data_IF_982504282849
#
_entry.id   IF_982504282849
#
_cell.length_a   1.000
_cell.length_b   1.000
_cell.length_c   1.000
_cell.angle_alpha   90.00
_cell.angle_beta   90.00
_cell.angle_gamma   90.00
#
_symmetry.space_group_name_H-M   'P 1'
#
loop_
_entity.id
_entity.type
_entity.pdbx_description
1 polymer ?
#
# COMPACT_ATOMS: atom_id res chain seq x y z
N UNK A 1 37.08 53.01 7.87
CA UNK A 1 35.10 52.19 7.26
C UNK A 1 36.04 50.83 5.96
N UNK A 2 35.86 49.65 6.70
CA UNK A 2 35.68 48.81 5.41
C UNK A 2 34.43 48.34 4.89
N UNK A 3 34.18 48.95 3.79
CA UNK A 3 33.22 48.58 2.57
C UNK A 3 32.84 46.86 2.76
N UNK A 4 32.16 46.16 3.54
CA UNK A 4 32.00 44.47 2.76
C UNK A 4 31.50 44.77 2.02
N UNK A 5 32.22 44.12 0.44
CA UNK A 5 31.80 43.99 -0.98
C UNK A 5 31.34 42.47 -0.85
N UNK A 6 29.66 42.33 0.00
CA UNK A 6 29.26 41.03 -0.39
C UNK A 6 28.63 40.74 -2.09
N UNK A 7 29.51 39.90 -2.32
CA UNK A 7 29.65 39.69 -3.72
C UNK A 7 27.80 39.01 -3.84
N UNK A 8 27.80 39.17 -5.13
CA UNK A 8 26.18 38.84 -5.90
C UNK A 8 25.80 37.61 -5.74
N UNK A 9 27.03 36.41 -5.44
CA UNK A 9 26.80 34.77 -5.21
C UNK A 9 26.12 35.09 -4.04
N UNK A 10 27.16 35.80 -2.86
CA UNK A 10 26.54 35.46 -1.52
C UNK A 10 25.02 35.97 -1.10
N UNK A 11 25.07 37.22 -1.90
CA UNK A 11 23.31 37.72 -1.79
C UNK A 11 22.40 36.79 -2.58
N UNK A 12 22.44 36.00 -3.45
CA UNK A 12 22.10 35.23 -3.72
C UNK A 12 21.85 34.00 -2.84
N UNK A 13 23.00 33.03 -2.57
CA UNK A 13 23.01 32.46 -1.06
C UNK A 13 22.05 32.85 0.21
N UNK A 14 21.82 33.97 0.14
CA UNK A 14 21.42 34.54 1.28
C UNK A 14 20.11 34.62 0.98
N UNK A 15 19.45 35.02 -0.35
CA UNK A 15 18.06 35.26 -0.70
C UNK A 15 17.43 33.07 -0.59
N UNK A 16 18.88 32.50 -1.01
CA UNK A 16 17.81 30.80 -0.71
C UNK A 16 18.08 30.61 0.55
N UNK A 17 18.91 31.07 1.17
CA UNK A 17 18.50 30.69 2.71
C UNK A 17 17.49 30.76 3.81
N UNK A 18 17.07 32.17 3.18
CA UNK A 18 16.24 33.03 3.97
C UNK A 18 14.88 32.56 3.36
N UNK A 19 14.88 31.78 2.00
CA UNK A 19 13.81 31.46 1.50
C UNK A 19 13.60 29.90 2.39
N UNK A 20 14.49 29.09 2.65
CA UNK A 20 14.23 27.63 2.77
C UNK A 20 14.03 28.00 4.33
N UNK A 21 14.89 29.20 5.19
CA UNK A 21 14.51 29.34 6.85
C UNK A 21 12.90 29.63 6.72
N UNK A 22 12.56 30.18 5.68
CA UNK A 22 10.50 30.28 5.99
C UNK A 22 9.52 29.62 5.63
N UNK A 23 10.69 28.29 4.50
CA UNK A 23 9.63 27.24 4.20
C UNK A 23 9.91 26.21 5.72
N UNK A 24 11.31 26.00 6.21
CA UNK A 24 11.29 25.52 7.68
C UNK A 24 10.62 25.71 8.83
N UNK A 25 10.26 27.24 8.45
CA UNK A 25 9.40 27.80 9.80
C UNK A 25 8.19 27.57 9.31
N UNK A 26 7.35 27.31 8.31
CA UNK A 26 5.91 26.41 7.91
C UNK A 26 5.89 25.31 8.62
N UNK A 27 6.91 24.16 7.98
CA UNK A 27 6.60 23.17 8.25
C UNK A 27 6.76 23.20 9.45
N UNK A 28 7.63 23.20 10.36
CA UNK A 28 7.93 23.74 11.70
C UNK A 28 6.33 23.50 12.41
N UNK A 29 5.33 24.86 12.09
CA UNK A 29 4.36 24.79 12.55
C UNK A 29 2.80 24.14 11.70
N UNK A 30 3.07 23.51 10.69
CA UNK A 30 2.34 22.48 10.51
C UNK A 30 2.64 21.17 11.20
N UNK A 31 3.54 20.69 11.31
CA UNK A 31 3.72 19.49 11.97
C UNK A 31 3.36 19.67 13.42
N UNK A 32 3.36 21.05 14.16
CA UNK A 32 2.77 20.66 15.02
C UNK A 32 1.67 20.77 15.57
N UNK A 33 0.90 20.62 14.38
CA UNK A 33 -0.74 21.01 14.31
C UNK A 33 -1.14 19.53 13.47
N UNK A 34 -0.16 18.41 13.36
CA UNK A 34 -0.56 17.28 13.09
C UNK A 34 -0.32 16.67 13.90
N UNK A 35 -1.82 15.48 13.93
CA UNK A 35 -1.77 14.47 15.01
C UNK A 35 -0.84 12.70 14.12
N UNK A 36 -0.17 12.64 15.18
CA UNK A 36 0.48 11.27 14.22
C UNK A 36 -0.40 9.91 15.53
N UNK A 37 -1.32 9.14 14.73
CA UNK A 37 -1.93 8.06 15.41
C UNK A 37 -1.05 6.56 14.81
N UNK A 38 -0.88 5.89 15.78
CA UNK A 38 -0.36 4.72 16.40
C UNK A 38 -1.26 3.46 16.40
N UNK A 39 -1.58 2.73 15.19
CA UNK A 39 -2.81 1.56 15.56
C UNK A 39 -2.26 0.29 15.83
N UNK A 40 -2.66 0.02 16.85
CA UNK A 40 -1.86 -1.05 17.61
C UNK A 40 -2.72 -2.56 17.55
N UNK A 41 -2.30 -3.78 17.19
CA UNK A 41 -3.33 -5.05 17.68
C UNK A 41 -2.38 -6.35 17.04
N UNK A 42 -2.84 -7.58 17.02
CA UNK A 42 -2.83 -8.82 16.46
C UNK A 42 -2.91 -8.50 15.12
N UNK A 43 -1.91 -9.69 14.40
CA UNK A 43 -2.40 -9.75 13.01
C UNK A 43 -3.86 -10.01 12.54
N UNK A 44 -4.30 -9.46 11.30
CA UNK A 44 -5.47 -9.50 11.07
C UNK A 44 -6.63 -9.20 11.80
N UNK A 45 -6.23 -8.23 12.86
CA UNK A 45 -6.82 -7.71 13.94
C UNK A 45 -8.01 -6.31 12.73
N UNK A 46 -7.64 -6.23 11.73
CA UNK A 46 -8.70 -5.02 11.09
C UNK A 46 -7.77 -3.78 11.14
N UNK A 47 -6.76 -3.19 11.13
CA UNK A 47 -6.17 -2.14 10.75
C UNK A 47 -6.29 -1.31 9.83
N UNK A 48 -5.76 -2.58 8.80
CA UNK A 48 -5.81 -2.21 7.68
C UNK A 48 -7.30 -1.57 7.22
N UNK A 49 -8.19 -2.52 7.20
CA UNK A 49 -9.57 -2.29 7.61
C UNK A 49 -9.98 -0.87 7.62
N UNK A 50 -9.43 -0.44 9.31
CA UNK A 50 -9.99 0.75 9.88
C UNK A 50 -8.77 1.82 8.62
N UNK A 51 -7.98 1.88 8.55
CA UNK A 51 -7.31 2.99 7.46
C UNK A 51 -7.87 3.08 6.64
N UNK A 52 -8.71 2.08 5.71
CA UNK A 52 -9.26 1.99 4.46
C UNK A 52 -10.21 2.87 4.66
N UNK A 53 -11.39 2.81 5.80
CA UNK A 53 -12.28 3.56 6.18
C UNK A 53 -12.27 5.00 6.75
N UNK A 54 -10.74 5.19 7.22
CA UNK A 54 -10.80 6.79 7.19
C UNK A 54 -10.47 7.20 5.88
N UNK A 55 -9.51 6.69 5.44
CA UNK A 55 -9.78 6.80 3.81
C UNK A 55 -10.74 7.40 2.74
N UNK A 56 -11.70 6.65 2.91
CA UNK A 56 -13.71 6.64 2.47
C UNK A 56 -14.20 7.97 2.88
N UNK A 57 -14.18 7.76 4.58
CA UNK A 57 -14.77 9.27 5.38
C UNK A 57 -14.25 10.44 5.15
N UNK A 58 -12.95 10.34 5.27
CA UNK A 58 -11.83 11.69 5.52
C UNK A 58 -11.02 11.95 3.98
N UNK A 59 -10.53 10.94 3.14
CA UNK A 59 -9.82 11.02 2.71
C UNK A 59 -9.88 10.78 0.95
N UNK A 60 -11.10 11.80 0.91
CA UNK A 60 -11.12 11.73 -0.90
C UNK A 60 -11.40 10.53 -1.38
N UNK A 61 -11.55 9.02 -0.55
CA UNK A 61 -12.22 8.11 -0.89
C UNK A 61 -11.34 7.30 -2.07
N UNK A 62 -11.27 6.63 -3.22
CA UNK A 62 -10.66 5.79 -4.04
C UNK A 62 -11.31 5.96 -5.31
N UNK A 63 -9.80 6.38 -6.24
CA UNK A 63 -9.84 6.86 -7.77
C UNK A 63 -10.58 5.71 -8.31
N UNK A 64 -10.68 5.54 -9.80
CA UNK A 64 -10.96 4.57 -10.43
C UNK A 64 -9.64 3.45 -10.58
N UNK A 65 -8.62 4.36 -10.75
CA UNK A 65 -7.06 3.82 -10.97
C UNK A 65 -6.46 3.03 -9.54
N UNK A 66 -7.29 3.48 -8.52
CA UNK A 66 -6.84 2.64 -7.04
C UNK A 66 -7.46 1.66 -7.14
N UNK A 67 -8.99 1.48 -7.78
CA UNK A 67 -9.75 0.46 -7.91
C UNK A 67 -9.29 -0.83 -8.68
N UNK A 68 -8.84 0.03 -9.98
CA UNK A 68 -8.46 -0.90 -11.13
C UNK A 68 -7.24 -1.69 -10.38
N UNK A 69 -6.56 -1.00 -9.46
CA UNK A 69 -5.44 -1.78 -8.74
C UNK A 69 -5.82 -3.03 -7.59
N UNK A 70 -6.58 -2.80 -6.95
CA UNK A 70 -7.13 -3.36 -5.77
C UNK A 70 -8.10 -4.70 -6.73
N UNK A 71 -8.84 -4.82 -7.60
CA UNK A 71 -9.10 -5.90 -8.41
C UNK A 71 -8.22 -6.95 -8.75
N UNK A 72 -6.77 -6.65 -9.11
CA UNK A 72 -5.74 -7.79 -9.11
C UNK A 72 -5.55 -8.32 -7.43
N UNK A 73 -5.56 -7.50 -6.66
CA UNK A 73 -5.44 -7.88 -4.51
C UNK A 73 -6.83 -8.59 -4.53
N UNK A 74 -8.20 -8.39 -5.49
CA UNK A 74 -9.27 -9.15 -5.40
C UNK A 74 -9.31 -10.70 -5.21
N UNK A 75 -8.73 -10.68 -7.04
CA UNK A 75 -8.42 -12.07 -7.64
C UNK A 75 -7.45 -12.88 -6.82
N UNK A 76 -6.48 -12.54 -6.41
CA UNK A 76 -5.08 -12.85 -5.66
C UNK A 76 -5.72 -13.99 -4.24
N UNK A 77 -6.18 -12.55 -3.56
CA UNK A 77 -7.13 -13.32 -2.43
C UNK A 77 -7.84 -14.37 -2.20
N UNK A 78 -9.34 -14.09 -3.76
CA UNK A 78 -9.79 -15.66 -3.85
C UNK A 78 -9.45 -16.59 -4.04
N UNK A 79 -8.02 -16.69 -5.12
CA UNK A 79 -7.20 -17.88 -5.33
C UNK A 79 -6.66 -18.43 -3.95
N UNK A 80 -5.75 -17.27 -3.73
CA UNK A 80 -5.13 -17.98 -2.05
C UNK A 80 -6.17 -18.69 -1.06
N UNK A 81 -7.04 -17.90 -0.94
CA UNK A 81 -7.53 -18.51 -0.26
C UNK A 81 -8.62 -19.80 -0.51
N UNK A 82 -8.77 -19.92 -2.37
CA UNK A 82 -9.35 -21.26 -2.32
C UNK A 82 -8.07 -22.55 -2.15
N UNK A 83 -6.90 -21.91 -2.39
CA UNK A 83 -5.63 -22.89 -2.35
C UNK A 83 -5.70 -23.38 -0.68
N UNK A 84 -5.92 -22.39 0.12
CA UNK A 84 -5.74 -22.79 1.66
C UNK A 84 -7.04 -23.56 1.98
N UNK A 85 -7.67 -23.47 1.23
CA UNK A 85 -9.02 -24.23 1.66
C UNK A 85 -8.59 -25.80 1.15
N UNK A 86 -8.21 -25.87 -0.47
CA UNK A 86 -8.44 -27.23 -0.84
C UNK A 86 -7.11 -27.77 0.32
N UNK A 87 -6.24 -27.29 0.88
CA UNK A 87 -4.86 -27.92 1.57
C UNK A 87 -5.31 -28.17 2.89
N UNK A 88 -6.37 -26.86 3.27
CA UNK A 88 -6.80 -27.48 4.64
C UNK A 88 -7.74 -29.03 4.53
N UNK A 89 -9.02 -29.17 3.35
CA UNK A 89 -9.13 -30.53 3.15
C UNK A 89 -8.49 -31.52 3.48
N UNK A 90 -7.06 -31.35 2.16
CA UNK A 90 -6.36 -32.59 2.77
C UNK A 90 -5.93 -33.19 4.08
N UNK A 91 -5.78 -31.62 4.83
CA UNK A 91 -5.42 -32.15 6.58
C UNK A 91 -6.48 -32.28 7.04
N UNK A 92 -7.46 -32.25 6.73
CA UNK A 92 -8.86 -32.88 7.95
C UNK A 92 -9.20 -34.23 6.91
N UNK A 93 -8.36 -34.80 6.16
CA UNK A 93 -8.50 -36.04 5.03
C UNK A 93 -10.31 -36.11 5.03
N UNK A 94 -10.98 -34.53 4.43
CA UNK A 94 -12.41 -34.19 4.17
C UNK A 94 -12.08 -34.49 2.07
N UNK A 95 -12.71 -35.30 1.99
CA UNK A 95 -12.93 -35.98 0.19
C UNK A 95 -13.81 -34.53 -0.45
N UNK A 96 -13.64 -34.55 -1.17
CA UNK A 96 -14.25 -33.81 -2.37
C UNK A 96 -15.29 -34.51 -2.80
N UNK A 97 -16.65 -34.10 -2.81
CA UNK A 97 -18.22 -34.28 -2.65
C UNK A 97 -17.76 -34.73 -4.00
N UNK A 98 -17.34 -34.13 -5.36
CA UNK A 98 -17.61 -34.85 -6.84
C UNK A 98 -15.60 -35.27 -7.00
N UNK A 99 -15.53 -36.46 -7.57
CA UNK A 99 -13.97 -36.99 -7.94
C UNK A 99 -13.16 -36.41 -8.59
N UNK A 100 -13.61 -35.75 -9.73
CA UNK A 100 -13.63 -34.82 -10.89
C UNK A 100 -12.53 -33.63 -10.30
N UNK A 101 -13.19 -33.12 -8.81
CA UNK A 101 -12.46 -31.95 -8.52
C UNK A 101 -11.44 -32.52 -8.03
N UNK A 102 -10.93 -33.62 -7.76
CA UNK A 102 -9.55 -34.26 -6.84
C UNK A 102 -8.23 -33.89 -8.01
N UNK A 103 -8.88 -34.00 -9.41
CA UNK A 103 -8.40 -34.17 -10.69
C UNK A 103 -7.66 -32.52 -10.89
N UNK A 104 -8.45 -31.53 -10.68
CA UNK A 104 -7.94 -30.05 -11.12
C UNK A 104 -7.30 -29.33 -9.65
N UNK A 105 -7.03 -30.04 -8.77
CA UNK A 105 -6.01 -29.51 -7.53
C UNK A 105 -5.00 -29.66 -8.21
N UNK A 106 -4.60 -31.40 -7.78
CA UNK A 106 -3.31 -31.79 -8.62
C UNK A 106 -2.49 -30.72 -9.80
N UNK A 107 -3.30 -30.90 -11.09
CA UNK A 107 -2.21 -30.04 -11.90
C UNK A 107 -2.04 -28.33 -11.70
N UNK A 108 -2.44 -27.80 -10.81
CA UNK A 108 -2.41 -26.42 -10.54
C UNK A 108 -1.64 -25.79 -9.92
N UNK A 109 -0.05 -26.05 -9.67
CA UNK A 109 1.25 -25.76 -9.26
C UNK A 109 2.21 -24.73 -10.26
N UNK A 110 1.86 -25.19 -11.67
CA UNK A 110 2.33 -24.26 -12.29
C UNK A 110 1.52 -22.81 -13.14
N UNK A 111 0.28 -22.79 -13.38
CA UNK A 111 -0.29 -21.81 -13.52
C UNK A 111 -0.74 -20.34 -12.39
N UNK A 112 -0.11 -20.69 -11.52
CA UNK A 112 0.35 -19.61 -10.12
C UNK A 112 1.42 -18.91 -10.89
N UNK A 113 2.30 -18.86 -11.67
CA UNK A 113 3.59 -17.70 -12.06
C UNK A 113 3.02 -17.45 -13.35
N UNK A 114 1.87 -18.20 -14.43
CA UNK A 114 1.66 -17.59 -15.67
C UNK A 114 0.72 -16.67 -15.49
N UNK A 115 -0.20 -16.90 -14.72
CA UNK A 115 -1.41 -16.03 -14.31
C UNK A 115 -0.88 -14.71 -13.66
N UNK A 116 -0.07 -15.33 -12.64
CA UNK A 116 0.89 -13.64 -11.93
C UNK A 116 1.35 -12.75 -13.01
N UNK A 117 2.27 -13.56 -13.85
CA UNK A 117 2.71 -12.88 -15.29
C UNK A 117 2.00 -11.98 -16.16
N UNK A 118 0.73 -12.45 -16.28
CA UNK A 118 -0.39 -12.20 -18.11
C UNK A 118 -1.01 -10.97 -16.74
N UNK A 119 -1.41 -11.56 -15.51
CA UNK A 119 -2.22 -10.24 -14.64
C UNK A 119 -1.08 -9.33 -14.21
N UNK A 120 0.40 -9.24 -14.46
CA UNK A 120 1.06 -8.04 -14.25
C UNK A 120 1.58 -7.41 -15.50
N UNK A 121 0.49 -7.16 -16.66
CA UNK A 121 1.04 -7.25 -17.92
C UNK A 121 -0.54 -6.14 -18.75
N UNK A 122 -1.52 -6.67 -17.11
CA UNK A 122 -2.90 -5.80 -17.79
C UNK A 122 -3.05 -4.81 -16.60
#
# INVERSE_FOLDING_TARGET
>A
MAGCCVSAEDKENQRINEEIEKQLRRDKKDSRRELKLLLLGTGESGKSTFIKQMRIIHGGGYTDEDKRSYAKLVFQNIYTSMQTMIRAMEALSISFADPQNQVQTNQSPGLLWFMFDDFSKL
#
